data_IF_868843191963
#
_entry.id   IF_868843191963
#
_cell.length_a   1.000
_cell.length_b   1.000
_cell.length_c   1.000
_cell.angle_alpha   90.00
_cell.angle_beta   90.00
_cell.angle_gamma   90.00
#
_symmetry.space_group_name_H-M   'P 1'
#
loop_
_entity.id
_entity.type
_entity.pdbx_description
1 polymer ?
2 water ?
#
# COMPACT_ATOMS: atom_id res chain seq x y z
N UNK A 1 38.60 2.42 12.44
CA UNK A 1 38.33 0.98 12.16
C UNK A 1 38.39 0.11 13.41
N UNK A 2 37.41 0.31 14.30
CA UNK A 2 37.32 -0.45 15.54
C UNK A 2 35.97 -1.17 15.60
N UNK A 3 36.02 -2.48 15.83
CA UNK A 3 34.82 -3.32 15.92
C UNK A 3 33.96 -3.17 14.66
N UNK A 4 32.64 -3.18 14.84
CA UNK A 4 31.68 -3.05 13.74
C UNK A 4 30.24 -3.14 14.24
N UNK A 5 30.08 -3.39 15.54
CA UNK A 5 28.75 -3.52 16.15
C UNK A 5 27.85 -2.29 15.99
N UNK A 6 26.58 -2.57 15.70
CA UNK A 6 25.54 -1.56 15.50
C UNK A 6 25.93 -0.56 14.41
N UNK A 7 25.33 -0.73 13.24
CA UNK A 7 25.59 0.15 12.11
C UNK A 7 24.31 0.54 11.37
N UNK A 8 24.47 1.22 10.23
CA UNK A 8 23.33 1.65 9.43
C UNK A 8 23.65 2.11 8.01
N UNK A 9 22.63 2.00 7.16
CA UNK A 9 22.64 2.39 5.76
C UNK A 9 21.25 2.04 5.24
N UNK A 10 20.70 2.87 4.37
CA UNK A 10 19.36 2.63 3.83
C UNK A 10 19.24 1.25 3.17
N UNK A 11 20.23 0.88 2.37
CA UNK A 11 20.24 -0.41 1.69
C UNK A 11 20.20 -1.56 2.68
N UNK A 12 20.86 -1.37 3.82
CA UNK A 12 20.90 -2.38 4.88
C UNK A 12 19.52 -2.54 5.55
N UNK A 13 18.88 -1.42 5.86
CA UNK A 13 17.55 -1.43 6.48
C UNK A 13 16.55 -2.06 5.53
N UNK A 14 16.63 -1.71 4.25
CA UNK A 14 15.73 -2.26 3.23
C UNK A 14 15.85 -3.78 3.10
N UNK A 15 17.07 -4.30 3.22
CA UNK A 15 17.32 -5.73 3.13
C UNK A 15 16.66 -6.47 4.29
N UNK A 16 16.83 -5.94 5.50
CA UNK A 16 16.25 -6.54 6.70
C UNK A 16 14.72 -6.51 6.65
N UNK A 17 14.17 -5.46 6.05
CA UNK A 17 12.73 -5.31 5.92
C UNK A 17 12.20 -6.25 4.84
N UNK A 18 13.01 -6.46 3.81
CA UNK A 18 12.63 -7.35 2.72
C UNK A 18 12.69 -8.80 3.17
N UNK A 19 13.49 -9.08 4.19
CA UNK A 19 13.61 -10.43 4.72
C UNK A 19 12.44 -10.73 5.64
N UNK A 20 12.23 -9.85 6.62
CA UNK A 20 11.13 -9.98 7.57
C UNK A 20 9.79 -10.07 6.83
N UNK A 21 9.68 -9.37 5.71
CA UNK A 21 8.46 -9.39 4.92
C UNK A 21 8.24 -10.75 4.29
N UNK A 22 9.22 -11.19 3.52
CA UNK A 22 9.16 -12.47 2.82
C UNK A 22 9.06 -13.64 3.78
N UNK A 23 9.70 -13.53 4.94
CA UNK A 23 9.66 -14.61 5.94
C UNK A 23 8.33 -14.68 6.67
N UNK A 24 7.72 -13.52 6.92
CA UNK A 24 6.45 -13.44 7.62
C UNK A 24 5.33 -14.18 6.91
N UNK A 25 5.30 -14.08 5.58
CA UNK A 25 4.29 -14.76 4.80
C UNK A 25 2.85 -14.34 5.05
N UNK A 26 2.58 -13.04 4.96
CA UNK A 26 1.22 -12.54 5.15
C UNK A 26 0.43 -12.83 3.88
N UNK A 27 -0.74 -13.47 4.02
CA UNK A 27 -1.56 -13.81 2.86
C UNK A 27 -1.99 -12.60 2.03
N UNK A 28 -1.85 -12.72 0.71
CA UNK A 28 -2.24 -11.66 -0.20
C UNK A 28 -1.33 -10.46 -0.26
N UNK A 29 -0.10 -10.61 0.22
CA UNK A 29 0.88 -9.53 0.20
C UNK A 29 2.20 -10.03 -0.34
N UNK A 30 2.72 -9.29 -1.31
CA UNK A 30 3.99 -9.59 -1.96
C UNK A 30 4.68 -8.26 -2.22
N UNK A 31 6.01 -8.25 -2.12
CA UNK A 31 6.79 -7.03 -2.37
C UNK A 31 8.25 -7.39 -2.63
N UNK A 32 8.81 -6.83 -3.70
CA UNK A 32 10.20 -7.06 -4.08
C UNK A 32 10.71 -5.84 -4.83
N UNK A 33 12.02 -5.56 -4.74
CA UNK A 33 12.60 -4.41 -5.45
C UNK A 33 12.18 -4.49 -6.92
N UNK A 34 12.06 -3.33 -7.58
CA UNK A 34 11.64 -3.27 -8.98
C UNK A 34 12.45 -4.23 -9.84
N UNK A 35 13.58 -4.70 -9.31
CA UNK A 35 14.44 -5.62 -10.01
C UNK A 35 15.81 -5.52 -9.40
N UNK A 36 16.59 -4.60 -9.95
CA UNK A 36 17.95 -4.33 -9.50
C UNK A 36 17.99 -3.09 -8.61
N UNK A 37 16.86 -2.37 -8.58
CA UNK A 37 16.70 -1.16 -7.78
C UNK A 37 16.08 -1.54 -6.44
N UNK A 38 16.84 -1.35 -5.37
CA UNK A 38 16.38 -1.65 -4.02
C UNK A 38 15.57 -0.49 -3.43
N UNK A 39 15.69 0.69 -4.04
CA UNK A 39 14.99 1.88 -3.57
C UNK A 39 13.63 2.08 -4.20
N UNK A 40 13.18 1.09 -4.96
CA UNK A 40 11.89 1.17 -5.63
C UNK A 40 11.34 -0.24 -5.66
N UNK A 41 10.29 -0.51 -4.89
CA UNK A 41 9.69 -1.83 -4.88
C UNK A 41 8.35 -1.81 -5.58
N UNK A 42 7.92 -2.98 -6.03
CA UNK A 42 6.63 -3.16 -6.67
C UNK A 42 5.97 -4.18 -5.76
N UNK A 43 4.79 -3.84 -5.27
CA UNK A 43 4.07 -4.71 -4.37
C UNK A 43 2.75 -5.17 -4.93
N UNK A 44 2.24 -6.24 -4.35
CA UNK A 44 0.96 -6.78 -4.75
C UNK A 44 0.14 -6.99 -3.48
N UNK A 45 -1.11 -6.53 -3.51
CA UNK A 45 -2.04 -6.66 -2.39
C UNK A 45 -3.39 -7.18 -2.84
N UNK A 46 -3.83 -8.27 -2.21
CA UNK A 46 -5.14 -8.84 -2.50
C UNK A 46 -6.13 -8.10 -1.60
N UNK A 47 -7.32 -7.80 -2.11
CA UNK A 47 -8.32 -7.13 -1.30
C UNK A 47 -8.59 -7.96 -0.06
N UNK A 48 -8.81 -7.32 1.10
CA UNK A 48 -9.09 -8.04 2.34
C UNK A 48 -10.28 -8.96 2.25
N UNK A 49 -10.23 -10.06 2.99
CA UNK A 49 -11.34 -11.01 3.01
C UNK A 49 -12.50 -10.47 3.83
N UNK A 50 -13.71 -10.88 3.43
CA UNK A 50 -14.94 -10.46 4.08
C UNK A 50 -15.24 -8.97 3.85
N UNK A 51 -14.85 -8.46 2.68
CA UNK A 51 -15.12 -7.08 2.29
C UNK A 51 -15.45 -7.13 0.80
N UNK A 52 -15.89 -6.00 0.26
CA UNK A 52 -16.25 -5.90 -1.15
C UNK A 52 -15.01 -5.96 -2.05
N UNK A 53 -13.83 -5.85 -1.46
CA UNK A 53 -12.57 -5.90 -2.21
C UNK A 53 -12.02 -7.32 -2.33
N UNK A 54 -12.72 -8.29 -1.74
CA UNK A 54 -12.28 -9.67 -1.81
C UNK A 54 -12.27 -10.12 -3.26
N UNK A 55 -11.20 -10.83 -3.63
CA UNK A 55 -10.95 -11.36 -4.99
C UNK A 55 -10.30 -10.34 -5.92
N UNK A 56 -10.17 -9.10 -5.47
CA UNK A 56 -9.56 -8.06 -6.29
C UNK A 56 -8.06 -7.98 -5.97
N UNK A 57 -7.25 -7.70 -6.99
CA UNK A 57 -5.80 -7.62 -6.80
C UNK A 57 -5.28 -6.26 -7.27
N UNK A 58 -4.38 -5.68 -6.47
CA UNK A 58 -3.81 -4.37 -6.74
C UNK A 58 -2.30 -4.34 -6.74
N UNK A 59 -1.73 -3.64 -7.71
CA UNK A 59 -0.29 -3.49 -7.81
C UNK A 59 0.06 -2.09 -7.33
N UNK A 60 1.18 -1.98 -6.62
CA UNK A 60 1.62 -0.69 -6.10
C UNK A 60 3.11 -0.55 -6.27
N UNK A 61 3.61 0.65 -5.98
CA UNK A 61 5.03 0.94 -6.02
C UNK A 61 5.35 1.64 -4.70
N UNK A 62 6.54 1.36 -4.17
CA UNK A 62 7.03 1.98 -2.94
C UNK A 62 8.41 2.53 -3.25
N UNK A 63 8.52 3.85 -3.22
CA UNK A 63 9.76 4.56 -3.52
C UNK A 63 10.38 5.10 -2.23
N UNK A 64 11.51 4.52 -1.86
CA UNK A 64 12.22 4.88 -0.64
C UNK A 64 13.15 6.06 -0.77
N UNK A 65 12.86 7.16 -0.04
CA UNK A 65 13.65 8.39 -0.04
C UNK A 65 15.05 8.18 0.55
N UNK A 66 15.90 9.19 0.42
CA UNK A 66 17.25 9.11 0.95
C UNK A 66 17.32 9.16 2.47
N UNK A 67 16.19 9.45 3.12
CA UNK A 67 16.13 9.55 4.57
C UNK A 67 15.56 8.32 5.27
N UNK A 68 15.06 7.35 4.50
CA UNK A 68 14.47 6.13 5.08
C UNK A 68 15.38 5.52 6.15
N UNK A 69 14.78 4.99 7.25
CA UNK A 69 13.36 4.92 7.60
C UNK A 69 12.82 6.11 8.36
N UNK A 70 13.58 7.19 8.40
CA UNK A 70 13.16 8.37 9.14
C UNK A 70 12.20 9.26 8.35
N UNK A 71 11.88 8.81 7.15
CA UNK A 71 10.96 9.49 6.25
C UNK A 71 10.17 8.35 5.62
N UNK A 72 8.86 8.53 5.38
CA UNK A 72 8.08 7.44 4.79
C UNK A 72 8.27 7.26 3.29
N UNK A 73 8.13 6.02 2.80
CA UNK A 73 8.29 5.82 1.36
C UNK A 73 7.05 6.37 0.66
N UNK A 74 7.15 6.61 -0.64
CA UNK A 74 6.00 7.09 -1.41
C UNK A 74 5.29 5.86 -1.94
N UNK A 75 4.09 5.60 -1.42
CA UNK A 75 3.31 4.45 -1.84
C UNK A 75 2.17 4.90 -2.75
N UNK A 76 2.14 4.31 -3.95
CA UNK A 76 1.14 4.64 -4.95
C UNK A 76 0.55 3.38 -5.55
N UNK A 77 -0.72 3.44 -5.91
CA UNK A 77 -1.35 2.31 -6.56
C UNK A 77 -1.05 2.43 -8.05
N UNK A 78 -0.65 1.33 -8.70
CA UNK A 78 -0.40 1.37 -10.14
C UNK A 78 -1.69 0.85 -10.76
N UNK A 79 -2.33 -0.07 -10.04
CA UNK A 79 -3.63 -0.62 -10.44
C UNK A 79 -4.62 0.39 -9.89
N UNK A 80 -5.49 0.94 -10.76
CA UNK A 80 -6.49 1.92 -10.32
C UNK A 80 -7.27 1.40 -9.12
N UNK A 81 -7.38 2.22 -8.08
CA UNK A 81 -8.09 1.82 -6.87
C UNK A 81 -9.22 2.79 -6.53
N UNK A 82 -10.46 2.33 -6.74
CA UNK A 82 -11.63 3.14 -6.44
C UNK A 82 -11.83 2.95 -4.95
N UNK A 83 -11.45 3.96 -4.19
CA UNK A 83 -11.54 3.93 -2.74
C UNK A 83 -11.59 5.36 -2.24
N UNK A 84 -12.32 5.61 -1.14
CA UNK A 84 -12.49 6.92 -0.50
C UNK A 84 -11.17 7.66 -0.22
N UNK A 85 -10.16 6.90 0.20
CA UNK A 85 -8.85 7.44 0.55
C UNK A 85 -7.78 7.29 -0.53
N UNK A 86 -8.23 7.13 -1.77
CA UNK A 86 -7.31 6.98 -2.91
C UNK A 86 -7.77 7.84 -4.09
N UNK A 87 -6.84 8.54 -4.73
CA UNK A 87 -7.21 9.37 -5.88
C UNK A 87 -7.04 8.67 -7.23
N UNK A 88 -7.40 9.34 -8.32
CA UNK A 88 -7.29 8.75 -9.66
C UNK A 88 -5.85 8.45 -10.09
N UNK A 89 -4.89 9.16 -9.51
CA UNK A 89 -3.48 8.98 -9.82
C UNK A 89 -2.88 7.84 -9.00
N UNK A 90 -3.65 7.34 -8.03
CA UNK A 90 -3.17 6.26 -7.20
C UNK A 90 -2.54 6.72 -5.89
N UNK A 91 -2.50 8.03 -5.64
CA UNK A 91 -1.95 8.53 -4.38
C UNK A 91 -2.85 8.09 -3.22
N UNK A 92 -2.24 7.82 -2.08
CA UNK A 92 -2.98 7.36 -0.92
C UNK A 92 -2.96 8.30 0.28
N UNK A 93 -4.06 8.28 1.02
CA UNK A 93 -4.24 9.04 2.25
C UNK A 93 -4.31 8.00 3.36
N UNK A 94 -3.18 7.78 4.01
CA UNK A 94 -3.07 6.82 5.08
C UNK A 94 -2.29 7.52 6.16
N UNK A 95 -2.76 7.43 7.40
CA UNK A 95 -2.11 8.08 8.53
C UNK A 95 -0.63 7.75 8.70
N UNK A 96 -0.31 6.46 8.76
CA UNK A 96 1.08 6.03 8.92
C UNK A 96 2.02 6.50 7.81
N UNK A 97 1.46 6.91 6.68
CA UNK A 97 2.25 7.39 5.55
C UNK A 97 2.52 8.89 5.61
N UNK A 98 1.94 9.57 6.60
CA UNK A 98 2.15 11.00 6.74
C UNK A 98 2.53 11.43 8.16
N UNK A 99 1.66 12.19 8.83
CA UNK A 99 1.95 12.66 10.18
C UNK A 99 2.19 11.58 11.23
N UNK A 100 1.68 10.38 11.00
CA UNK A 100 1.84 9.28 11.95
C UNK A 100 3.06 8.39 11.71
N UNK A 101 3.84 8.68 10.67
CA UNK A 101 5.02 7.89 10.37
C UNK A 101 6.06 7.87 11.50
N UNK A 102 6.59 6.68 11.75
CA UNK A 102 7.63 6.47 12.74
C UNK A 102 8.59 5.47 12.11
N UNK A 103 9.89 5.71 12.27
CA UNK A 103 10.92 4.85 11.72
C UNK A 103 10.89 3.47 12.32
N UNK A 104 10.00 3.26 13.29
CA UNK A 104 9.85 1.95 13.93
C UNK A 104 8.88 1.08 13.12
N UNK A 105 8.26 1.68 12.11
CA UNK A 105 7.34 0.95 11.24
C UNK A 105 8.16 0.39 10.07
N UNK A 106 7.69 -0.69 9.47
CA UNK A 106 8.38 -1.27 8.32
C UNK A 106 7.46 -1.30 7.10
N UNK A 107 7.88 -1.96 6.02
CA UNK A 107 7.05 -2.05 4.81
C UNK A 107 5.88 -3.00 5.07
N UNK A 108 6.11 -4.02 5.89
CA UNK A 108 5.05 -4.97 6.22
C UNK A 108 3.88 -4.25 6.89
N UNK A 109 4.19 -3.33 7.81
CA UNK A 109 3.17 -2.56 8.51
C UNK A 109 2.37 -1.75 7.50
N UNK A 110 3.05 -1.06 6.60
CA UNK A 110 2.39 -0.25 5.57
C UNK A 110 1.42 -1.07 4.72
N UNK A 111 1.89 -2.21 4.21
CA UNK A 111 1.09 -3.08 3.36
C UNK A 111 -0.06 -3.79 4.05
N UNK A 112 0.15 -4.20 5.30
CA UNK A 112 -0.90 -4.85 6.07
C UNK A 112 -1.95 -3.80 6.43
N UNK A 113 -1.49 -2.62 6.85
CA UNK A 113 -2.38 -1.52 7.21
C UNK A 113 -3.21 -1.05 6.02
N UNK A 114 -2.56 -0.86 4.88
CA UNK A 114 -3.22 -0.43 3.65
C UNK A 114 -4.25 -1.47 3.19
N UNK A 115 -3.88 -2.75 3.27
CA UNK A 115 -4.78 -3.83 2.87
C UNK A 115 -6.07 -3.75 3.67
N UNK A 116 -5.94 -3.48 4.97
CA UNK A 116 -7.09 -3.35 5.87
C UNK A 116 -7.88 -2.06 5.63
N UNK A 117 -7.19 -1.01 5.19
CA UNK A 117 -7.85 0.26 4.92
C UNK A 117 -8.89 0.11 3.83
N UNK A 118 -8.68 -0.82 2.91
CA UNK A 118 -9.63 -1.03 1.82
C UNK A 118 -11.04 -1.28 2.38
N UNK A 119 -11.13 -2.12 3.41
CA UNK A 119 -12.41 -2.42 4.01
C UNK A 119 -12.76 -1.50 5.17
N UNK A 120 -11.80 -0.66 5.55
CA UNK A 120 -11.99 0.28 6.65
C UNK A 120 -11.58 1.68 6.23
N UNK A 121 -12.35 2.33 5.35
CA UNK A 121 -11.96 3.68 4.94
C UNK A 121 -12.25 4.75 5.99
N UNK A 122 -11.68 5.92 5.77
CA UNK A 122 -11.89 7.08 6.61
C UNK A 122 -12.59 8.07 5.68
N UNK A 123 -13.91 8.11 5.77
CA UNK A 123 -14.73 8.97 4.93
C UNK A 123 -14.79 10.45 5.37
N UNK A 124 -13.99 10.79 6.38
CA UNK A 124 -13.91 12.15 6.90
C UNK A 124 -13.63 13.12 5.76
N UNK A 125 -12.38 13.16 5.30
CA UNK A 125 -11.97 14.04 4.21
C UNK A 125 -11.39 13.16 3.11
N UNK A 126 -12.27 12.65 2.23
CA UNK A 126 -11.99 11.77 1.09
C UNK A 126 -11.29 12.34 -0.12
N UNK A 127 -10.44 11.51 -0.72
CA UNK A 127 -9.74 11.88 -1.95
C UNK A 127 -10.72 11.54 -3.08
N UNK A 128 -11.65 10.62 -2.79
CA UNK A 128 -12.67 10.17 -3.73
C UNK A 128 -14.04 10.32 -3.04
N UNK A 129 -14.70 11.45 -3.31
CA UNK A 129 -15.99 11.75 -2.72
C UNK A 129 -17.10 10.82 -3.18
N UNK A 130 -16.98 10.31 -4.41
CA UNK A 130 -17.97 9.38 -4.96
C UNK A 130 -17.93 8.04 -4.23
N UNK A 131 -16.72 7.55 -3.94
CA UNK A 131 -16.59 6.29 -3.23
C UNK A 131 -17.00 6.48 -1.78
N UNK A 132 -16.58 7.60 -1.18
CA UNK A 132 -16.91 7.89 0.22
C UNK A 132 -18.41 7.94 0.41
N UNK A 133 -19.09 8.60 -0.53
CA UNK A 133 -20.53 8.71 -0.47
C UNK A 133 -21.25 7.36 -0.65
N UNK A 134 -20.77 6.54 -1.57
CA UNK A 134 -21.38 5.25 -1.87
C UNK A 134 -21.06 4.15 -0.89
N UNK A 135 -20.11 4.41 0.01
CA UNK A 135 -19.71 3.42 1.00
C UNK A 135 -20.89 2.97 1.88
N UNK A 136 -21.86 3.86 2.08
CA UNK A 136 -23.05 3.58 2.88
C UNK A 136 -23.98 2.53 2.26
N UNK A 137 -23.83 2.27 0.97
CA UNK A 137 -24.62 1.25 0.30
C UNK A 137 -23.58 0.23 -0.20
N UNK A 138 -23.36 -0.82 0.57
CA UNK A 138 -22.37 -1.86 0.23
C UNK A 138 -22.73 -2.71 -1.00
N UNK A 139 -24.02 -2.79 -1.31
CA UNK A 139 -24.50 -3.56 -2.45
C UNK A 139 -24.19 -2.80 -3.73
N UNK A 140 -24.51 -1.51 -3.75
CA UNK A 140 -24.25 -0.69 -4.92
C UNK A 140 -22.74 -0.43 -5.05
N UNK A 141 -22.06 -0.31 -3.92
CA UNK A 141 -20.62 -0.07 -3.93
C UNK A 141 -19.89 -1.24 -4.59
N UNK A 142 -20.20 -2.45 -4.15
CA UNK A 142 -19.57 -3.64 -4.71
C UNK A 142 -19.80 -3.71 -6.22
N UNK A 143 -20.99 -3.30 -6.66
CA UNK A 143 -21.32 -3.31 -8.08
C UNK A 143 -20.47 -2.35 -8.89
N UNK A 144 -20.36 -1.11 -8.41
CA UNK A 144 -19.59 -0.08 -9.07
C UNK A 144 -18.10 -0.41 -9.05
N UNK A 145 -17.62 -0.82 -7.88
CA UNK A 145 -16.24 -1.19 -7.68
C UNK A 145 -15.79 -2.24 -8.70
N UNK A 146 -16.50 -3.36 -8.77
CA UNK A 146 -16.15 -4.43 -9.69
C UNK A 146 -16.31 -4.08 -11.16
N UNK A 147 -17.21 -3.15 -11.46
CA UNK A 147 -17.42 -2.70 -12.83
C UNK A 147 -16.17 -1.98 -13.30
N UNK A 148 -15.80 -0.94 -12.56
CA UNK A 148 -14.62 -0.14 -12.88
C UNK A 148 -13.35 -0.99 -12.91
N UNK A 149 -13.21 -1.90 -11.95
CA UNK A 149 -12.05 -2.77 -11.86
C UNK A 149 -11.88 -3.60 -13.14
N UNK A 150 -12.98 -4.16 -13.61
CA UNK A 150 -12.99 -4.97 -14.82
C UNK A 150 -12.81 -4.11 -16.06
N UNK A 151 -13.36 -2.91 -16.02
CA UNK A 151 -13.26 -2.00 -17.14
C UNK A 151 -11.86 -1.41 -17.29
N UNK A 152 -11.18 -1.21 -16.17
CA UNK A 152 -9.82 -0.66 -16.19
C UNK A 152 -8.88 -1.67 -16.87
N UNK A 153 -9.13 -2.96 -16.62
CA UNK A 153 -8.34 -4.03 -17.23
C UNK A 153 -8.56 -4.06 -18.73
N UNK A 154 -9.82 -3.96 -19.15
CA UNK A 154 -10.16 -3.99 -20.57
C UNK A 154 -9.66 -2.78 -21.34
N UNK A 155 -9.81 -1.59 -20.75
CA UNK A 155 -9.37 -0.36 -21.39
C UNK A 155 -7.97 0.03 -20.90
N UNK A 156 -7.45 1.14 -21.42
CA UNK A 156 -6.11 1.61 -21.07
C UNK A 156 -6.08 3.09 -20.67
#
# INVERSE_FOLDING_TARGET
MTTSKERHSVSKRLQQELRTLLMSGDPGITAFPDGDNLFKWVATLDGPKDTVYESLKYKLTLEFPSDYPYKPPVVKFTTPCWHPNVDQSGNICLDILKENWTASYDVRTILLSLQSLLGEPNNASPLNAQAADMWSNQTEYKKVLHEKYKTAQSDK
#
